data_IF_921981499730
#
_entry.id   IF_921981499730
#
_cell.length_a   1.000
_cell.length_b   1.000
_cell.length_c   1.000
_cell.angle_alpha   90.00
_cell.angle_beta   90.00
_cell.angle_gamma   90.00
#
_symmetry.space_group_name_H-M   'P 1'
#
loop_
_entity.id
_entity.type
_entity.pdbx_description
1 polymer ?
#
# COMPACT_ATOMS: atom_id res chain seq x y z
N UNK A 1 10.60 -2.39 -12.61
CA UNK A 1 9.33 -1.69 -12.46
C UNK A 1 8.75 -2.85 -12.69
N UNK A 2 7.20 -2.51 -11.59
CA UNK A 2 6.21 -3.26 -11.95
C UNK A 2 4.89 -2.29 -12.87
N UNK A 3 4.02 -3.09 -12.82
CA UNK A 3 2.92 -2.34 -13.54
C UNK A 3 1.44 -2.72 -13.05
N UNK A 4 0.71 -2.05 -12.39
CA UNK A 4 -0.35 -1.97 -11.93
C UNK A 4 -1.50 -2.27 -13.09
N UNK A 5 -2.60 -2.71 -13.39
CA UNK A 5 -3.38 -2.87 -14.09
C UNK A 5 -4.83 -3.09 -13.51
N UNK A 6 -5.42 -2.14 -13.79
CA UNK A 6 -6.77 -1.66 -13.10
C UNK A 6 -8.19 -1.41 -13.81
N UNK A 7 -8.68 -3.15 -14.77
CA UNK A 7 -9.32 -2.56 -15.52
C UNK A 7 -8.47 -2.55 -16.84
N UNK A 8 -9.15 -1.17 -17.61
CA UNK A 8 -8.30 -0.73 -18.77
C UNK A 8 -7.58 0.50 -18.79
N UNK A 9 -7.41 0.81 -17.06
CA UNK A 9 -5.85 1.75 -16.59
C UNK A 9 -4.85 0.86 -16.26
N UNK A 10 -3.37 1.60 -16.65
CA UNK A 10 -2.16 1.06 -16.44
C UNK A 10 -1.14 1.72 -15.67
N UNK A 11 -0.51 1.45 -14.54
CA UNK A 11 0.12 2.57 -13.90
C UNK A 11 1.36 1.68 -13.73
N UNK A 12 2.03 2.48 -13.81
CA UNK A 12 3.78 2.06 -13.08
C UNK A 12 3.71 2.40 -12.26
N UNK A 13 4.19 1.05 -11.18
CA UNK A 13 4.83 1.13 -9.36
C UNK A 13 6.69 1.14 -10.06
N UNK A 14 6.70 2.04 -8.95
CA UNK A 14 8.21 2.25 -8.46
C UNK A 14 8.37 0.35 -8.05
N UNK A 15 8.96 0.11 -7.72
CA UNK A 15 9.69 -1.35 -6.74
C UNK A 15 8.95 -0.98 -5.46
N UNK A 16 9.18 -0.01 -4.76
CA UNK A 16 8.30 -0.08 -3.03
C UNK A 16 6.98 0.50 -2.98
N UNK A 17 6.57 0.86 -4.24
CA UNK A 17 5.00 1.15 -4.35
C UNK A 17 4.34 -0.15 -4.43
N UNK A 18 4.94 -0.95 -5.43
CA UNK A 18 4.59 -2.29 -5.89
C UNK A 18 4.60 -3.46 -4.54
N UNK A 19 6.05 -3.73 -3.77
CA UNK A 19 6.01 -4.10 -3.14
C UNK A 19 5.24 -3.81 -1.56
N UNK A 20 4.95 -2.98 -1.29
CA UNK A 20 3.76 -1.99 -0.20
C UNK A 20 2.69 -2.67 -1.27
N UNK A 21 2.24 -2.74 -2.58
CA UNK A 21 0.63 -3.12 -2.64
C UNK A 21 0.39 -4.56 -2.36
N UNK A 22 1.72 -5.25 -2.74
CA UNK A 22 1.60 -6.53 -2.81
C UNK A 22 1.45 -7.35 -1.67
N UNK A 23 2.12 -6.45 -0.49
CA UNK A 23 2.15 -6.87 0.73
C UNK A 23 0.81 -6.80 1.63
N UNK A 24 -0.27 -5.31 1.37
CA UNK A 24 -1.71 -5.08 1.39
C UNK A 24 -2.51 -5.72 0.74
N UNK A 25 -2.40 -6.55 -0.73
CA UNK A 25 -2.96 -7.40 -1.00
C UNK A 25 -2.30 -9.09 -0.18
N UNK A 26 -1.37 -8.99 0.27
CA UNK A 26 -1.24 -10.36 1.07
C UNK A 26 -2.03 -10.40 2.36
N UNK A 27 -2.12 -9.33 3.05
CA UNK A 27 -3.00 -9.35 4.25
C UNK A 27 -3.86 -8.26 3.51
N UNK A 28 -5.05 -9.11 2.59
CA UNK A 28 -6.15 -8.59 2.02
C UNK A 28 -7.47 -8.58 3.59
N UNK A 29 -8.26 -7.87 3.51
CA UNK A 29 -8.70 -8.02 4.64
C UNK A 29 -8.10 -8.33 6.57
N UNK A 30 -6.89 -7.96 6.24
CA UNK A 30 -6.51 -7.66 7.53
C UNK A 30 -5.54 -6.40 7.94
N UNK A 31 -5.32 -6.35 9.19
CA UNK A 31 -5.14 -5.38 9.68
C UNK A 31 -3.62 -5.22 9.31
N UNK A 32 -2.36 -4.31 8.21
CA UNK A 32 -0.98 -4.64 7.91
C UNK A 32 -0.71 -3.33 9.05
N UNK A 33 -0.11 -3.94 9.95
CA UNK A 33 0.81 -3.29 10.85
C UNK A 33 1.90 -2.12 9.98
N UNK A 34 1.88 -0.73 10.87
CA UNK A 34 2.53 0.09 10.28
C UNK A 34 4.51 0.00 10.09
N UNK A 35 4.51 -0.80 11.75
CA UNK A 35 5.81 -1.28 11.56
C UNK A 35 6.31 -2.53 11.12
N UNK A 36 5.34 -3.25 10.35
CA UNK A 36 5.21 -4.22 9.73
C UNK A 36 5.94 -4.01 8.70
N UNK A 37 4.87 -2.95 7.81
CA UNK A 37 4.81 -2.51 6.29
C UNK A 37 6.25 -2.01 6.71
N UNK A 38 6.61 -1.26 7.11
CA UNK A 38 7.85 -0.70 6.92
C UNK A 38 8.92 -1.83 6.85
N UNK A 39 9.31 -2.70 7.96
CA UNK A 39 10.12 -3.58 8.22
C UNK A 39 10.50 -4.64 6.59
N UNK A 40 8.89 -4.81 6.60
CA UNK A 40 8.91 -5.52 5.06
C UNK A 40 9.17 -4.94 3.80
N UNK A 41 9.28 -4.03 3.88
CA UNK A 41 9.45 -3.09 2.01
C UNK A 41 10.61 -2.18 2.25
N UNK A 42 11.08 -1.51 3.77
CA UNK A 42 11.96 -1.06 3.81
C UNK A 42 12.95 -1.75 4.68
N UNK A 43 13.05 -2.93 5.39
CA UNK A 43 13.76 -3.48 6.45
C UNK A 43 14.20 -2.28 7.32
N UNK A 44 13.79 -1.48 7.50
CA UNK A 44 13.56 -0.07 8.97
C UNK A 44 12.59 0.33 9.34
N UNK A 45 11.94 0.55 10.61
CA UNK A 45 11.36 1.42 10.83
C UNK A 45 11.14 2.96 10.77
N UNK A 46 12.06 3.14 10.91
CA UNK A 46 13.09 4.64 10.70
C UNK A 46 11.82 5.53 10.05
N UNK A 47 11.44 6.56 10.87
CA UNK A 47 10.73 7.80 10.81
C UNK A 47 10.52 8.22 9.49
N UNK A 48 11.54 8.69 8.49
CA UNK A 48 11.59 9.06 7.80
C UNK A 48 11.11 8.12 6.46
N UNK A 49 11.28 6.49 7.09
CA UNK A 49 10.29 5.62 5.85
C UNK A 49 8.72 5.80 5.89
N UNK A 50 8.42 5.88 7.35
CA UNK A 50 6.97 6.18 7.88
C UNK A 50 6.26 6.94 7.34
N UNK A 51 6.99 8.53 7.12
CA UNK A 51 6.62 9.61 6.16
C UNK A 51 6.48 8.72 4.76
N UNK A 52 7.49 8.15 3.93
CA UNK A 52 7.75 7.66 2.50
C UNK A 52 7.04 6.84 2.39
N UNK A 53 5.79 6.11 3.38
CA UNK A 53 4.82 5.16 3.60
C UNK A 53 3.59 5.32 2.95
N UNK A 54 3.42 6.51 4.28
CA UNK A 54 1.90 7.44 3.77
C UNK A 54 1.73 8.22 2.88
N UNK A 55 2.87 8.58 1.78
CA UNK A 55 2.63 8.89 0.83
C UNK A 55 2.25 8.08 -0.33
N UNK A 56 2.78 6.81 -0.21
CA UNK A 56 3.03 5.57 -1.24
C UNK A 56 1.73 5.38 -1.04
N UNK A 57 1.09 5.20 0.10
CA UNK A 57 -0.42 4.87 0.31
C UNK A 57 -1.16 5.81 -0.46
N UNK A 58 -1.13 7.40 -0.18
CA UNK A 58 -1.78 8.17 -0.26
C UNK A 58 -2.02 8.26 -2.26
N UNK A 59 -0.71 7.64 -3.02
CA UNK A 59 -0.66 7.09 -4.45
C UNK A 59 -1.32 6.26 -4.68
N UNK A 60 -0.99 4.92 -4.17
CA UNK A 60 -2.03 3.68 -4.27
C UNK A 60 -3.13 3.63 -4.17
N UNK A 61 -4.13 4.63 -3.23
CA UNK A 61 -5.28 4.86 -2.93
C UNK A 61 -5.68 5.78 -4.19
N UNK A 62 -4.86 6.62 -4.76
CA UNK A 62 -5.38 7.15 -6.06
C UNK A 62 -5.52 6.63 -7.52
N UNK A 63 -4.07 5.62 -7.26
CA UNK A 63 -4.67 4.49 -8.39
C UNK A 63 -5.57 3.84 -8.38
N UNK A 64 -6.08 2.58 -6.96
CA UNK A 64 -6.97 2.25 -6.51
C UNK A 64 -8.70 3.20 -7.02
N UNK A 65 -8.34 4.37 -6.84
CA UNK A 65 -9.89 5.03 -6.88
C UNK A 65 -10.75 4.41 -8.32
N UNK A 66 -9.73 4.34 -9.20
CA UNK A 66 -10.66 3.41 -10.53
C UNK A 66 -11.25 2.30 -10.36
N UNK A 67 -11.24 1.60 -9.34
CA UNK A 67 -11.76 0.43 -8.54
C UNK A 67 -12.46 0.17 -7.30
N UNK A 68 -14.08 0.54 -7.53
CA UNK A 68 -14.76 0.71 -6.45
C UNK A 68 -15.02 -0.65 -5.39
N UNK A 69 -14.43 -1.72 -5.54
CA UNK A 69 -14.25 -3.09 -4.44
C UNK A 69 -13.23 -2.44 -3.97
N UNK A 70 -12.07 -2.33 -4.21
CA UNK A 70 -10.79 -2.24 -3.45
C UNK A 70 -10.09 -0.87 -2.76
N UNK A 71 -10.59 -0.81 -1.43
CA UNK A 71 -10.43 0.39 -0.63
C UNK A 71 -9.19 0.26 0.10
N UNK A 72 -8.18 1.05 0.18
CA UNK A 72 -7.62 1.28 1.63
C UNK A 72 -7.67 2.02 2.43
N UNK A 73 -8.01 1.78 3.99
CA UNK A 73 -8.67 2.25 5.04
C UNK A 73 -7.24 2.23 6.02
N UNK A 74 -7.19 3.21 6.49
CA UNK A 74 -6.38 3.60 7.94
C UNK A 74 -6.83 3.61 9.01
N UNK A 75 -6.26 2.22 9.81
CA UNK A 75 -6.75 2.07 11.10
C UNK A 75 -5.63 3.14 12.04
N UNK A 76 -6.08 3.92 12.68
CA UNK A 76 -5.92 4.74 13.83
C UNK A 76 -5.12 4.13 14.81
N UNK A 77 -3.82 4.20 15.17
CA UNK A 77 -2.86 3.21 16.28
C UNK A 77 -2.69 2.12 15.19
N UNK A 78 -2.89 1.04 14.87
CA UNK A 78 -2.57 0.24 14.17
C UNK A 78 -1.75 0.33 12.74
N UNK A 79 -2.64 0.50 11.76
CA UNK A 79 -1.62 0.85 10.85
C UNK A 79 -2.43 0.71 9.62
N UNK A 80 -2.59 0.32 8.23
CA UNK A 80 -3.46 0.15 7.02
C UNK A 80 -4.15 -1.61 7.20
N UNK A 81 -5.30 -1.67 6.33
CA UNK A 81 -5.94 -2.09 5.91
C UNK A 81 -6.91 -2.56 4.38
N UNK A 82 -6.46 -3.57 3.42
CA UNK A 82 -7.01 -3.29 1.98
C UNK A 82 -8.22 -4.10 2.44
N UNK A 83 -9.44 -3.66 1.80
CA UNK A 83 -10.88 -3.99 1.59
C UNK A 83 -11.21 -4.32 0.56
N UNK A 84 -11.66 -5.31 -0.20
CA UNK A 84 -11.83 -6.12 -1.68
C UNK A 84 -12.75 -6.41 -1.76
#
# INVERSE_FOLDING_TARGET
MQLLKLGEDSVHLTTKEADLLKLLCKNQDEILERNHALKAVWGDDNYFNGRSMDVYIAKLRKYLKGDPSVKIINVHGRGFKLLT
#
